data_IF_476200205773
#
_entry.id   IF_476200205773
#
_cell.length_a   1.000
_cell.length_b   1.000
_cell.length_c   1.000
_cell.angle_alpha   90.00
_cell.angle_beta   90.00
_cell.angle_gamma   90.00
#
_symmetry.space_group_name_H-M   'P 1'
#
loop_
_entity.id
_entity.type
_entity.pdbx_description
1 polymer ?
#
# COMPACT_ATOMS: atom_id res chain seq x y z
N UNK A 1 -8.02 -1.74 6.32
CA UNK A 1 -7.07 -1.87 4.59
C UNK A 1 -6.12 -0.88 4.17
N UNK A 2 -6.87 0.23 4.13
CA UNK A 2 -5.85 1.29 4.10
C UNK A 2 -5.13 2.05 5.11
N UNK A 3 -5.46 1.76 6.01
CA UNK A 3 -4.35 1.92 7.58
C UNK A 3 -3.28 1.16 7.38
N UNK A 4 -2.95 -0.24 6.64
CA UNK A 4 -1.96 -0.58 6.15
C UNK A 4 -0.99 -0.47 5.56
N UNK A 5 -1.88 0.37 3.95
CA UNK A 5 -1.44 0.68 2.88
C UNK A 5 -0.25 2.15 3.70
N UNK A 6 -0.74 2.83 4.37
CA UNK A 6 -0.39 3.92 4.93
C UNK A 6 0.58 3.54 5.82
N UNK A 7 0.61 2.56 6.55
CA UNK A 7 1.64 2.06 7.82
C UNK A 7 3.00 1.33 6.49
N UNK A 8 2.71 0.68 5.15
CA UNK A 8 4.10 0.31 4.62
C UNK A 8 4.57 1.26 3.84
N UNK A 9 4.12 2.52 3.76
CA UNK A 9 4.50 3.49 2.87
C UNK A 9 5.31 4.91 4.25
N UNK A 10 4.11 4.63 5.25
CA UNK A 10 5.43 5.35 6.20
C UNK A 10 6.73 4.46 6.43
N UNK A 11 6.69 2.96 6.58
CA UNK A 11 8.16 2.29 6.70
C UNK A 11 8.82 2.57 5.54
N UNK A 12 8.36 2.64 4.11
CA UNK A 12 9.56 3.05 2.87
C UNK A 12 9.43 4.51 3.39
N UNK A 13 8.90 5.34 3.98
CA UNK A 13 9.69 6.40 3.96
C UNK A 13 10.58 6.80 5.11
N UNK A 14 10.60 5.89 5.96
CA UNK A 14 11.50 6.10 7.67
C UNK A 14 12.95 5.20 6.85
N UNK A 15 13.18 4.02 5.89
CA UNK A 15 13.91 3.48 5.24
C UNK A 15 14.72 4.55 4.60
N UNK A 16 13.75 5.38 3.74
CA UNK A 16 14.26 5.89 2.76
C UNK A 16 15.20 7.25 3.43
N UNK A 17 14.69 7.75 4.48
CA UNK A 17 15.57 8.80 5.59
C UNK A 17 16.80 8.19 6.15
N UNK A 18 16.61 6.54 6.58
CA UNK A 18 17.84 6.29 7.06
C UNK A 18 18.88 5.88 6.01
N UNK A 19 18.71 6.38 4.57
CA UNK A 19 19.44 5.98 3.69
C UNK A 19 19.36 4.06 3.33
N UNK A 20 18.71 3.54 3.74
CA UNK A 20 18.22 2.08 3.11
C UNK A 20 17.16 2.25 2.25
N UNK A 21 17.80 2.91 1.04
CA UNK A 21 17.14 2.99 -0.11
C UNK A 21 16.24 1.56 -0.87
N UNK A 22 17.62 0.81 -1.03
CA UNK A 22 17.12 -0.60 -1.51
C UNK A 22 15.39 -1.34 -0.69
N UNK A 23 15.78 -1.42 0.75
CA UNK A 23 14.46 -1.89 1.74
C UNK A 23 13.37 -1.44 1.06
N UNK A 24 13.54 0.88 0.87
CA UNK A 24 12.80 1.68 1.23
C UNK A 24 11.42 0.86 -0.61
N UNK A 25 12.64 0.74 -1.24
CA UNK A 25 12.29 0.47 -3.04
C UNK A 25 11.05 -0.76 -2.90
N UNK A 26 11.52 -1.77 -1.92
CA UNK A 26 11.08 -2.55 -2.06
C UNK A 26 9.72 -3.10 -0.60
N UNK A 27 9.29 -1.96 0.31
CA UNK A 27 8.13 -1.55 0.85
C UNK A 27 7.35 -1.09 -0.10
N UNK A 28 7.82 0.11 -1.04
CA UNK A 28 7.26 0.87 -1.87
C UNK A 28 6.43 -0.05 -2.90
N UNK A 29 7.20 -0.76 -3.43
CA UNK A 29 6.54 -1.39 -4.55
C UNK A 29 5.46 -2.72 -3.76
N UNK A 30 5.57 -3.32 -2.92
CA UNK A 30 4.96 -4.07 -1.68
C UNK A 30 3.55 -3.17 -1.09
N UNK A 31 3.69 -2.10 -1.57
CA UNK A 31 2.41 -1.07 -1.11
C UNK A 31 1.71 -0.96 -2.17
N UNK A 32 2.16 -0.40 -3.43
CA UNK A 32 1.90 -0.46 -4.85
C UNK A 32 0.74 -1.95 -4.91
N UNK A 33 1.21 -2.76 -5.11
CA UNK A 33 1.15 -4.03 -5.08
C UNK A 33 -0.44 -4.45 -4.72
N UNK A 34 -0.08 -4.39 -3.02
CA UNK A 34 -1.58 -4.30 -1.97
C UNK A 34 -2.48 -3.88 -2.32
N UNK A 35 -2.38 -2.01 -2.60
CA UNK A 35 -2.94 -1.24 -2.82
C UNK A 35 -3.88 -1.98 -4.21
N UNK A 36 -3.17 -1.83 -5.31
CA UNK A 36 -4.03 -2.57 -6.44
C UNK A 36 -5.02 -3.91 -6.20
N UNK A 37 -4.61 -4.75 -5.38
CA UNK A 37 -5.27 -6.04 -5.39
C UNK A 37 -6.71 -5.67 -4.33
N UNK A 38 -6.27 -4.66 -3.35
CA UNK A 38 -7.17 -3.75 -2.46
C UNK A 38 -8.36 -3.19 -3.36
N UNK A 39 -7.56 -2.25 -4.38
CA UNK A 39 -8.62 -1.64 -5.31
C UNK A 39 -9.88 -2.51 -5.82
N UNK A 40 -9.06 -3.54 -6.38
CA UNK A 40 -9.54 -4.63 -7.39
C UNK A 40 -10.72 -4.94 -6.64
N UNK A 41 -10.59 -5.52 -5.37
CA UNK A 41 -11.05 -6.08 -4.43
C UNK A 41 -12.32 -5.71 -3.89
N UNK A 42 -11.90 -4.15 -3.86
CA UNK A 42 -13.53 -3.31 -3.17
C UNK A 42 -14.18 -3.29 -4.97
N UNK A 43 -13.79 -2.64 -5.74
CA UNK A 43 -14.68 -2.44 -7.37
C UNK A 43 -14.77 -3.95 -7.62
N UNK A 44 -14.96 -5.32 -7.29
CA UNK A 44 -15.43 -6.30 -7.40
C UNK A 44 -16.43 -6.85 -6.24
N UNK A 45 -16.14 -6.09 -5.62
CA UNK A 45 -17.06 -6.28 -3.96
C UNK A 45 -18.56 -5.57 -4.55
N UNK A 46 -19.88 -6.37 -4.72
CA UNK A 46 -20.71 -6.22 -5.18
C UNK A 46 -21.80 -4.83 -3.90
N UNK A 47 -21.23 -5.27 -3.12
CA UNK A 47 -21.39 -4.35 -2.01
C UNK A 47 -21.76 -1.90 -2.14
N UNK A 48 -20.49 -2.41 -2.76
CA UNK A 48 -20.37 -0.70 -3.12
C UNK A 48 -21.08 0.33 -4.16
N UNK A 49 -22.31 -0.58 -4.86
CA UNK A 49 -23.25 0.39 -6.03
C UNK A 49 -24.16 1.01 -5.41
N UNK A 50 -24.21 0.78 -4.07
CA UNK A 50 -25.63 1.38 -3.12
C UNK A 50 -25.44 2.13 -1.91
N UNK A 51 -24.19 2.50 -1.73
CA UNK A 51 -23.93 3.60 -0.86
C UNK A 51 -23.31 5.29 -1.42
#
# INVERSE_FOLDING_TARGET
MMSLIFLLLFIAMWCAYRNHLSTSYLFFGVSVIVGLYWFHHHATDSLSILL
#
